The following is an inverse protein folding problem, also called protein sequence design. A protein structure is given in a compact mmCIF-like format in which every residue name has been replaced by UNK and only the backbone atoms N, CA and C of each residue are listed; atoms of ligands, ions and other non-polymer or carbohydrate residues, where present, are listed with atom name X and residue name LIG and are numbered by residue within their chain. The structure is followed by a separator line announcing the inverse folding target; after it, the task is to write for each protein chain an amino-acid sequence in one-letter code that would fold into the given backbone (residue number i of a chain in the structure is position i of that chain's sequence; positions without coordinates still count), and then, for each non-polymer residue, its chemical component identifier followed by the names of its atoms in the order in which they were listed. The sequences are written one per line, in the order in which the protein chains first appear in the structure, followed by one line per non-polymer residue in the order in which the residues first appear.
data_IF_395180292528
#
_entry.id   IF_395180292528
#
_cell.length_a   1.000
_cell.length_b   1.000
_cell.length_c   1.000
_cell.angle_alpha   90.00
_cell.angle_beta   90.00
_cell.angle_gamma   90.00
#
_symmetry.space_group_name_H-M   'P 1'
#
loop_
_entity.id
_entity.type
_entity.pdbx_description
1 polymer ?
#
# COMPACT_ATOMS: atom_id res chain seq x y z
N UNK A 1 12.76 13.22 -5.84
CA UNK A 1 12.96 12.07 -6.79
C UNK A 1 11.63 11.54 -6.72
N UNK A 2 11.17 11.08 -8.28
CA UNK A 2 9.85 10.95 -8.88
C UNK A 2 9.60 8.97 -8.86
N UNK A 3 8.96 8.16 -8.55
CA UNK A 3 8.47 7.16 -8.64
C UNK A 3 7.24 7.35 -9.85
N UNK A 4 7.72 5.67 -10.44
CA UNK A 4 6.06 5.48 -10.97
C UNK A 4 6.05 4.55 -10.16
N UNK A 5 4.36 4.50 -10.02
CA UNK A 5 3.48 3.57 -9.05
C UNK A 5 2.80 2.47 -10.48
N UNK A 6 3.10 1.20 -9.94
CA UNK A 6 2.27 0.39 -10.50
C UNK A 6 1.42 -0.44 -9.57
N UNK A 7 0.37 -0.79 -10.17
CA UNK A 7 -0.87 -1.37 -9.35
C UNK A 7 -1.17 -2.84 -9.87
N UNK A 8 -0.97 -3.98 -9.03
CA UNK A 8 -1.70 -5.24 -9.26
C UNK A 8 -3.20 -4.98 -9.81
N UNK A 9 -2.88 -5.93 -10.76
CA UNK A 9 -4.63 -6.19 -11.22
C UNK A 9 -5.39 -6.77 -9.99
N UNK A 10 -5.13 -7.02 -9.01
CA UNK A 10 -6.32 -7.86 -7.92
C UNK A 10 -6.30 -6.79 -7.03
N UNK A 11 -5.27 -5.40 -7.11
CA UNK A 11 -5.31 -4.60 -6.36
C UNK A 11 -6.55 -4.01 -7.03
N UNK A 12 -6.31 -2.84 -7.62
CA UNK A 12 -7.01 -2.58 -8.76
C UNK A 12 -8.55 -3.18 -8.39
N UNK A 13 -8.72 -4.38 -9.05
CA UNK A 13 -10.15 -4.78 -8.80
C UNK A 13 -10.86 -4.39 -7.46
N UNK A 14 -10.06 -4.52 -6.19
CA UNK A 14 -10.31 -4.47 -4.56
C UNK A 14 -10.80 -2.80 -4.95
N UNK A 15 -9.78 -1.93 -5.35
CA UNK A 15 -9.93 -0.63 -5.41
C UNK A 15 -11.30 -0.24 -5.90
N UNK A 16 -11.23 -0.95 -7.26
CA UNK A 16 -12.94 -0.78 -7.94
C UNK A 16 -14.13 -1.15 -7.29
N UNK A 17 -13.89 -2.38 -6.89
CA UNK A 17 -15.24 -2.39 -5.97
C UNK A 17 -15.56 -1.75 -4.83
N UNK A 18 -15.21 -0.91 -4.25
CA UNK A 18 -15.05 0.14 -3.41
C UNK A 18 -16.00 1.12 -3.50
N UNK A 19 -16.85 1.95 -2.36
CA UNK A 19 -17.58 3.10 -2.94
C UNK A 19 -16.56 3.99 -3.53
N UNK A 20 -17.40 5.04 -4.58
CA UNK A 20 -17.06 6.14 -4.90
C UNK A 20 -15.92 6.96 -3.85
N UNK A 21 -16.35 7.41 -2.67
CA UNK A 21 -15.64 7.99 -1.41
C UNK A 21 -14.48 7.29 -1.02
N UNK A 22 -14.86 5.94 -1.02
CA UNK A 22 -13.32 5.10 -0.22
C UNK A 22 -12.50 5.11 -1.90
N UNK A 23 -12.68 4.61 -2.70
CA UNK A 23 -11.51 4.65 -4.28
C UNK A 23 -10.98 5.97 -4.20
N UNK A 24 -11.60 7.12 -4.13
CA UNK A 24 -10.76 8.53 -4.47
C UNK A 24 -10.00 8.51 -2.76
N UNK A 25 -10.38 8.23 -2.00
CA UNK A 25 -9.17 8.31 -0.87
C UNK A 25 -7.95 7.20 -1.00
N UNK A 26 -8.27 5.73 -1.43
CA UNK A 26 -7.27 5.10 -1.42
C UNK A 26 -6.26 5.73 -3.15
N UNK A 27 -7.12 5.62 -3.92
CA UNK A 27 -5.98 6.51 -5.31
C UNK A 27 -5.28 7.33 -4.66
N UNK A 28 -5.89 8.48 -4.18
CA UNK A 28 -5.31 9.92 -3.49
C UNK A 28 -3.92 8.96 -2.86
N UNK A 29 -3.95 8.24 -1.61
CA UNK A 29 -2.64 7.98 -1.06
C UNK A 29 -1.74 6.76 -1.67
N UNK A 30 -2.05 5.97 -2.95
CA UNK A 30 -1.25 5.07 -3.53
C UNK A 30 -0.69 6.78 -4.63
N UNK A 31 -1.50 7.41 -4.98
CA UNK A 31 -0.62 8.43 -5.87
C UNK A 31 0.15 9.30 -5.21
N UNK A 32 0.55 9.12 -3.66
CA UNK A 32 1.35 10.40 -3.00
C UNK A 32 2.80 9.19 -3.33
N UNK A 33 2.52 7.83 -3.26
CA UNK A 33 3.77 6.76 -3.47
C UNK A 33 4.46 7.48 -4.44
N UNK A 34 3.89 8.39 -5.41
CA UNK A 34 4.84 8.41 -6.62
C UNK A 34 6.29 9.79 -6.18
N UNK A 35 5.74 10.24 -5.13
CA UNK A 35 6.71 11.50 -4.39
C UNK A 35 7.58 11.11 -3.08
N UNK A 36 6.53 10.49 -2.25
CA UNK A 36 7.33 9.35 -1.08
C UNK A 36 6.91 8.22 -0.78
N UNK A 37 7.84 7.38 -1.15
CA UNK A 37 6.89 5.73 -1.09
C UNK A 37 7.64 5.60 0.34
N UNK A 38 9.07 5.94 1.18
CA UNK A 38 9.59 5.78 1.83
C UNK A 38 8.80 5.68 3.47
N UNK A 39 8.98 5.22 4.82
CA UNK A 39 8.54 5.57 5.95
C UNK A 39 9.33 6.82 6.34
N UNK A 40 8.67 7.58 7.18
CA UNK A 40 8.99 9.15 7.86
C UNK A 40 8.37 9.23 8.71
N UNK A 41 8.25 10.34 9.83
CA UNK A 41 7.89 11.08 10.44
C UNK A 41 6.12 11.37 10.52
N UNK A 42 5.69 10.51 9.33
CA UNK A 42 4.33 10.83 9.14
C UNK A 42 3.30 9.68 10.05
N UNK A 43 4.37 8.51 10.06
CA UNK A 43 4.04 7.38 10.69
C UNK A 43 2.99 6.16 9.85
N UNK A 44 2.58 6.82 8.32
CA UNK A 44 1.50 6.12 7.53
C UNK A 44 2.10 4.95 7.04
N UNK A 45 3.20 4.74 6.75
CA UNK A 45 4.20 3.85 6.25
C UNK A 45 5.17 2.86 7.10
N UNK A 46 5.65 1.95 7.02
CA UNK A 46 6.40 1.02 7.73
C UNK A 46 6.98 -0.13 6.57
N UNK A 47 7.85 -0.29 6.74
CA UNK A 47 8.75 -1.49 6.31
C UNK A 47 8.89 -2.49 7.38
N UNK A 48 8.17 -3.32 6.92
CA UNK A 48 7.74 -5.13 6.99
C UNK A 48 9.18 -6.18 6.78
N UNK A 49 9.67 -6.11 7.95
CA UNK A 49 10.57 -7.65 7.50
C UNK A 49 10.16 -9.03 7.59
N UNK A 50 9.22 -9.23 6.93
CA UNK A 50 8.29 -10.76 7.10
C UNK A 50 9.30 -12.11 7.17
N UNK A 51 10.31 -12.04 6.03
CA UNK A 51 11.20 -12.88 6.09
C UNK A 51 12.85 -12.44 5.45
N UNK A 52 14.06 -13.15 6.00
CA UNK A 52 15.55 -12.90 4.92
C UNK A 52 15.04 -12.55 3.06
N UNK A 53 15.72 -11.43 3.19
CA UNK A 53 15.63 -11.27 2.00
C UNK A 53 14.29 -10.36 0.81
N UNK A 54 13.15 -10.37 1.92
CA UNK A 54 11.99 -9.86 1.53
C UNK A 54 11.45 -8.67 2.10
N UNK A 55 11.39 -7.65 1.54
CA UNK A 55 11.26 -6.23 1.82
C UNK A 55 9.63 -5.68 1.16
N UNK A 56 9.25 -5.16 2.31
CA UNK A 56 7.50 -5.46 1.83
C UNK A 56 7.52 -3.79 2.35
N UNK A 57 6.74 -3.07 1.85
CA UNK A 57 5.96 -1.77 3.00
C UNK A 57 4.71 -1.82 2.96
N UNK A 58 3.90 -1.38 4.12
CA UNK A 58 2.60 -0.89 4.39
C UNK A 58 2.54 0.16 4.16
N UNK A 59 1.14 1.07 3.50
CA UNK A 59 0.83 2.06 3.80
C UNK A 59 -0.36 1.96 4.01
N UNK A 60 -1.03 3.01 5.38
CA UNK A 60 -2.19 3.03 6.29
C UNK A 60 -2.87 3.95 5.63
N UNK A 61 -4.30 3.75 4.88
CA UNK A 61 -5.28 4.67 4.57
C UNK A 61 -6.11 4.69 5.48
N UNK A 62 -6.19 6.18 5.47
CA UNK A 62 -7.82 6.33 6.47
C UNK A 62 -7.99 5.56 7.71
N UNK A 63 -7.34 4.91 8.15
CA UNK A 63 -7.63 3.99 9.26
C UNK A 63 -8.76 2.91 8.70
N UNK A 64 -9.07 2.92 7.33
CA UNK A 64 -9.81 1.70 7.10
C UNK A 64 -8.97 0.43 6.01
N UNK A 65 -8.15 1.08 5.34
CA UNK A 65 -7.68 0.42 4.40
C UNK A 65 -5.98 0.36 4.90
N UNK A 66 -5.31 -0.32 3.53
CA UNK A 66 -3.78 -1.24 3.94
C UNK A 66 -3.63 -1.64 2.44
N UNK A 67 -2.39 -0.88 2.55
CA UNK A 67 -1.93 -1.23 0.48
C UNK A 67 0.12 -2.04 1.55
N UNK A 68 -0.27 -2.70 0.32
CA UNK A 68 1.35 -3.54 0.24
C UNK A 68 1.82 -3.17 -0.93
N UNK A 69 3.59 -2.99 -0.56
CA UNK A 69 4.04 -2.37 -1.68
C UNK A 69 5.47 -2.82 -1.74
N UNK A 70 6.00 -2.97 -2.94
CA UNK A 70 7.56 -3.24 -2.62
C UNK A 70 8.33 -1.83 -3.74
N UNK A 71 9.81 -1.71 -3.69
CA UNK A 71 10.30 -0.36 -4.14
C UNK A 71 11.32 -1.64 -4.83
N UNK A 72 11.35 -1.27 -6.47
CA UNK A 72 12.48 -1.80 -6.79
C UNK A 72 13.04 -0.86 -7.51
N UNK A 73 14.09 -0.07 -7.53
CA UNK A 73 14.77 1.21 -8.27
C UNK A 73 13.85 2.44 -8.52
N UNK A 74 13.38 2.89 -9.33
CA UNK A 74 12.68 4.02 -9.19
C UNK A 74 10.79 3.74 -9.24
N UNK A 75 10.69 2.33 -8.85
CA UNK A 75 9.09 1.93 -9.69
C UNK A 75 8.62 1.22 -8.23
N UNK A 76 7.56 2.09 -7.55
CA UNK A 76 6.86 0.97 -6.52
C UNK A 76 5.35 -0.12 -6.96
N UNK A 77 5.93 -1.09 -6.69
CA UNK A 77 4.85 -2.12 -7.13
C UNK A 77 3.80 -2.61 -6.45
N UNK A 78 2.77 -1.64 -6.13
CA UNK A 78 1.56 -2.09 -5.08
C UNK A 78 0.98 -3.50 -5.55
N UNK A 79 1.02 -4.60 -4.53
CA UNK A 79 0.62 -5.78 -4.76
C UNK A 79 -0.83 -6.40 -3.78
N UNK A 80 -0.94 -5.19 -3.11
CA UNK A 80 -2.28 -6.03 -2.04
C UNK A 80 -3.37 -4.62 -1.64
N UNK A 81 -4.06 -4.24 -1.90
CA UNK A 81 -4.69 -3.28 -0.89
C UNK A 81 -5.82 -3.98 -0.40
N UNK A 82 -5.97 -3.93 0.54
CA UNK A 82 -7.12 -4.28 1.60
C UNK A 82 -7.63 -3.79 2.93
N UNK A 83 -9.13 -4.12 3.40
CA UNK A 83 -9.38 -3.63 4.35
C UNK A 83 -8.30 -4.15 5.41
N UNK A 84 -8.14 -3.13 6.68
CA UNK A 84 -7.26 -3.38 8.01
C UNK A 84 -7.77 -4.53 8.14
N UNK A 85 -9.02 -5.22 8.67
CA UNK A 85 -9.54 -6.22 9.25
C UNK A 85 -9.04 -7.66 8.02
N UNK A 86 -9.16 -7.54 7.09
CA UNK A 86 -8.56 -8.47 6.13
C UNK A 86 -7.26 -8.51 6.14
N UNK A 87 -5.99 -7.83 6.27
CA UNK A 87 -5.18 -7.91 6.37
C UNK A 87 -4.65 -8.21 7.53
N UNK A 88 -5.52 -8.00 8.95
CA UNK A 88 -4.87 -8.99 10.04
C UNK A 88 -5.07 -10.00 10.07
N UNK A 89 -6.06 -10.52 9.26
CA UNK A 89 -6.64 -12.08 9.17
C UNK A 89 -5.83 -12.83 8.01
N UNK A 90 -5.32 -12.19 7.20
CA UNK A 90 -4.37 -12.61 6.12
C UNK A 90 -2.63 -12.64 6.70
N UNK A 91 -2.34 -11.86 7.47
CA UNK A 91 -1.34 -11.04 7.82
C UNK A 91 -1.32 -11.33 9.11
N UNK A 92 -1.39 -12.51 10.21
CA UNK A 92 -1.34 -12.89 11.49
C UNK A 92 0.28 -12.08 12.19
N UNK A 93 -0.15 -11.04 12.91
CA UNK A 93 1.01 -10.76 13.78
C UNK A 93 1.14 -9.42 13.36
N UNK A 94 0.80 -8.87 12.88
CA UNK A 94 0.77 -7.42 12.02
C UNK A 94 0.19 -6.44 12.49
#
# INVERSE_FOLDING_TARGET
MRFDVRIDIDAIDFINSQTDKSRRIIEKNLKALKEDPFPGSRGDKELLNLRPGVTIYRLHIARMFTAFYEIEESTVFVNEVMTIEQAHKKYKGL
#
